data_IF_816930602620
#
_entry.id   IF_816930602620
#
_cell.length_a   1.000
_cell.length_b   1.000
_cell.length_c   1.000
_cell.angle_alpha   90.00
_cell.angle_beta   90.00
_cell.angle_gamma   90.00
#
_symmetry.space_group_name_H-M   'P 1'
#
loop_
_entity.id
_entity.type
_entity.pdbx_description
1 polymer ?
#
# COMPACT_ATOMS: atom_id res chain seq x y z
N UNK A 1 18.82 22.31 4.10
CA UNK A 1 17.29 21.76 4.39
C UNK A 1 17.03 20.72 3.70
N UNK A 2 17.22 20.54 2.39
CA UNK A 2 17.46 19.50 1.39
C UNK A 2 17.76 18.68 1.77
N UNK A 3 19.09 18.02 2.30
CA UNK A 3 19.79 16.93 2.48
C UNK A 3 19.18 16.93 4.16
N UNK A 4 18.44 17.10 5.11
CA UNK A 4 18.00 17.16 6.23
C UNK A 4 16.41 16.00 5.47
N UNK A 5 16.31 16.34 4.75
CA UNK A 5 14.74 16.16 4.97
C UNK A 5 14.89 14.21 3.83
N UNK A 6 16.02 14.34 3.28
CA UNK A 6 16.44 13.22 2.77
C UNK A 6 16.82 12.25 3.89
N UNK A 7 17.34 12.76 4.46
CA UNK A 7 17.74 11.97 5.80
C UNK A 7 17.00 11.40 6.44
N UNK A 8 15.51 12.07 7.16
CA UNK A 8 15.06 11.90 7.19
C UNK A 8 13.77 11.00 6.56
N UNK A 9 13.47 11.47 5.47
CA UNK A 9 13.04 10.34 4.24
C UNK A 9 14.01 8.70 4.57
N UNK A 10 14.80 9.20 4.26
CA UNK A 10 15.63 8.06 4.18
C UNK A 10 15.60 6.73 5.70
N UNK A 11 15.78 7.67 6.97
CA UNK A 11 15.42 6.71 7.94
C UNK A 11 13.84 6.29 7.95
N UNK A 12 12.91 7.33 7.51
CA UNK A 12 11.39 6.46 7.99
C UNK A 12 11.39 5.84 7.25
N UNK A 13 12.11 5.33 6.19
CA UNK A 13 11.59 4.30 4.64
C UNK A 13 12.46 2.98 5.49
N UNK A 14 13.62 3.44 6.41
CA UNK A 14 13.88 2.47 7.31
C UNK A 14 13.50 1.94 8.35
N UNK A 15 12.83 2.29 9.21
CA UNK A 15 11.80 1.85 9.84
C UNK A 15 10.59 1.18 9.72
N UNK A 16 10.24 1.46 8.28
CA UNK A 16 9.06 0.74 7.48
C UNK A 16 9.90 -0.57 7.41
N UNK A 17 10.35 -0.69 6.93
CA UNK A 17 11.60 -1.94 6.29
C UNK A 17 11.17 -2.84 7.31
N UNK A 18 12.46 -2.23 8.60
CA UNK A 18 12.37 -3.44 9.70
C UNK A 18 10.77 -3.66 10.13
N UNK A 19 9.99 -2.90 10.44
CA UNK A 19 8.73 -3.23 10.66
C UNK A 19 7.96 -4.30 10.12
N UNK A 20 8.24 -4.20 8.87
CA UNK A 20 8.04 -5.36 7.84
C UNK A 20 8.33 -6.89 8.16
N UNK A 21 9.68 -6.14 8.66
CA UNK A 21 10.91 -7.60 8.13
C UNK A 21 10.60 -8.09 9.18
N UNK A 22 10.53 -7.55 10.81
CA UNK A 22 9.62 -8.10 11.80
C UNK A 22 8.69 -8.74 12.09
N UNK A 23 7.47 -7.81 11.14
CA UNK A 23 6.27 -8.66 11.10
C UNK A 23 6.17 -9.59 10.76
N UNK A 24 7.09 -9.73 9.12
CA UNK A 24 6.87 -10.92 8.70
C UNK A 24 7.51 -12.46 8.98
N UNK A 25 8.25 -11.77 10.32
CA UNK A 25 9.06 -12.99 10.80
C UNK A 25 8.49 -13.40 12.12
N UNK A 26 7.29 -12.82 12.48
CA UNK A 26 6.84 -12.79 13.57
C UNK A 26 5.79 -13.78 13.13
N UNK A 27 5.21 -13.58 11.93
CA UNK A 27 3.51 -13.98 11.65
C UNK A 27 4.40 -15.33 10.48
N UNK A 28 4.84 -16.01 10.83
CA UNK A 28 5.05 -16.98 9.99
C UNK A 28 3.93 -17.86 9.72
N UNK A 29 2.61 -17.80 10.38
CA UNK A 29 1.42 -18.62 10.32
C UNK A 29 1.36 -18.43 8.93
N UNK A 30 0.77 -19.54 8.36
CA UNK A 30 -0.23 -19.91 7.27
C UNK A 30 -1.47 -19.99 7.24
N UNK A 31 -1.86 -19.26 6.21
CA UNK A 31 -3.40 -18.89 6.10
C UNK A 31 -4.42 -19.14 4.77
N UNK A 32 -4.94 -19.75 4.57
CA UNK A 32 -5.58 -19.47 3.38
C UNK A 32 -6.66 -18.38 3.24
N UNK A 33 -6.73 -17.75 1.99
CA UNK A 33 -7.72 -16.82 1.94
C UNK A 33 -9.01 -17.30 1.34
N UNK A 34 -10.37 -17.20 2.32
CA UNK A 34 -11.53 -17.67 1.37
C UNK A 34 -12.07 -16.13 0.42
N UNK A 35 -12.02 -16.10 -0.55
CA UNK A 35 -12.61 -15.46 -1.30
C UNK A 35 -13.70 -15.84 -2.22
N UNK A 36 -15.29 -14.65 -2.02
CA UNK A 36 -16.41 -15.27 -3.17
C UNK A 36 -16.73 -16.87 -3.13
N UNK A 37 -16.46 -17.36 -1.84
CA UNK A 37 -15.89 -18.96 -1.82
C UNK A 37 -15.09 -20.13 -2.41
N UNK A 38 -14.29 -19.57 -3.40
CA UNK A 38 -13.08 -20.15 -3.59
C UNK A 38 -11.80 -20.04 -2.57
N UNK A 39 -11.17 -21.21 -2.15
CA UNK A 39 -9.95 -21.14 -1.08
C UNK A 39 -8.76 -20.86 -1.90
N UNK A 40 -8.03 -19.84 -1.64
CA UNK A 40 -6.82 -19.31 -2.07
C UNK A 40 -5.77 -20.41 -1.61
N UNK A 41 -4.39 -19.98 -2.20
CA UNK A 41 -3.26 -21.07 -1.52
C UNK A 41 -2.87 -20.53 0.37
N UNK A 42 -2.37 -21.56 0.20
CA UNK A 42 -1.89 -20.91 1.77
C UNK A 42 -0.66 -19.94 1.68
N UNK A 43 -0.83 -18.81 2.21
CA UNK A 43 0.36 -18.44 2.25
C UNK A 43 0.47 -17.62 4.45
N UNK A 44 1.96 -17.57 4.40
CA UNK A 44 2.03 -16.35 5.54
C UNK A 44 1.11 -15.11 5.44
N UNK A 45 0.53 -14.90 6.59
CA UNK A 45 -0.38 -13.90 7.16
C UNK A 45 0.44 -12.68 6.52
N UNK A 46 1.65 -12.54 6.94
CA UNK A 46 2.39 -11.47 6.15
C UNK A 46 2.55 -11.02 4.97
N UNK A 47 2.42 -12.00 4.56
CA UNK A 47 2.89 -11.81 2.79
C UNK A 47 1.23 -10.95 1.90
N UNK A 48 0.39 -11.62 3.04
CA UNK A 48 -0.85 -11.15 2.08
C UNK A 48 -0.84 -9.55 2.82
N UNK A 49 -1.01 -9.24 3.90
CA UNK A 49 -0.96 -8.18 4.30
C UNK A 49 -0.49 -6.96 3.76
N UNK A 50 1.07 -7.09 3.45
CA UNK A 50 2.35 -6.78 2.71
C UNK A 50 1.43 -6.07 1.50
N UNK A 51 1.43 -7.21 0.51
CA UNK A 51 0.95 -7.32 -0.33
C UNK A 51 -0.67 -6.10 -0.74
N UNK A 52 -0.85 -6.59 0.41
CA UNK A 52 -2.37 -5.28 0.48
C UNK A 52 -2.16 -4.07 0.55
N UNK A 53 -1.09 -3.53 1.37
CA UNK A 53 -0.39 -2.56 2.02
C UNK A 53 -0.09 -2.09 0.79
N UNK A 54 0.66 -2.35 -0.20
CA UNK A 54 1.31 -2.17 -1.23
C UNK A 54 0.41 -1.82 -2.82
N UNK A 55 -0.73 -2.86 -2.78
CA UNK A 55 -1.63 -2.69 -4.07
C UNK A 55 -2.45 -1.04 -3.09
N UNK A 56 -2.86 -1.03 -1.99
CA UNK A 56 -3.90 0.50 -1.50
C UNK A 56 -2.42 1.38 -1.72
N UNK A 57 -1.24 1.60 -1.60
CA UNK A 57 -0.37 2.60 -1.49
C UNK A 57 -0.29 2.74 -3.11
N UNK A 58 -0.75 1.89 -4.33
CA UNK A 58 -0.42 1.95 -5.61
C UNK A 58 -2.07 2.91 -6.14
N UNK A 59 -3.04 1.78 -5.32
CA UNK A 59 -4.39 2.08 -6.10
C UNK A 59 -4.69 3.53 -5.25
N UNK A 60 -4.54 3.97 -4.35
CA UNK A 60 -4.63 4.97 -3.48
C UNK A 60 -4.62 6.47 -4.57
N UNK A 61 -3.53 6.50 -5.02
CA UNK A 61 -2.81 7.70 -5.61
C UNK A 61 -3.59 7.61 -7.19
N UNK A 62 -3.48 6.39 -7.51
CA UNK A 62 -4.41 6.34 -8.93
C UNK A 62 -5.59 6.93 -9.13
N UNK A 63 -6.38 5.98 -7.85
CA UNK A 63 -7.88 6.92 -7.67
C UNK A 63 -7.92 7.93 -7.49
N UNK A 64 -7.25 8.80 -6.73
CA UNK A 64 -7.57 10.04 -6.36
C UNK A 64 -7.02 11.03 -7.81
N UNK A 65 -5.98 11.03 -8.56
CA UNK A 65 -5.65 11.20 -9.70
C UNK A 65 -6.58 10.89 -10.73
N UNK A 66 -7.33 10.17 -11.03
CA UNK A 66 -8.51 10.02 -11.67
C UNK A 66 -9.50 10.91 -10.72
N UNK A 67 -9.91 10.75 -10.19
CA UNK A 67 -11.04 11.43 -9.61
C UNK A 67 -11.02 12.83 -9.54
N UNK A 68 -9.69 13.30 -9.48
CA UNK A 68 -9.63 14.69 -9.73
C UNK A 68 -9.38 15.10 -11.05
N UNK A 69 -9.01 13.97 -11.68
CA UNK A 69 -9.14 14.43 -13.29
C UNK A 69 -10.50 14.88 -14.31
N UNK A 70 -11.48 13.69 -13.22
CA UNK A 70 -13.04 13.62 -13.80
C UNK A 70 -13.46 15.19 -13.28
N UNK A 71 -13.38 15.32 -12.13
CA UNK A 71 -14.07 16.78 -11.42
C UNK A 71 -13.38 17.84 -12.55
N UNK A 72 -11.52 17.73 -12.68
CA UNK A 72 -11.60 19.20 -13.43
C UNK A 72 -12.45 19.44 -14.90
N UNK A 73 -12.53 18.06 -15.69
CA UNK A 73 -13.33 18.47 -16.94
C UNK A 73 -14.85 18.68 -16.89
N UNK A 74 -15.46 18.72 -15.72
CA UNK A 74 -16.68 19.02 -15.40
C UNK A 74 -16.82 20.41 -15.38
N UNK A 75 -15.82 21.07 -14.28
CA UNK A 75 -15.77 22.47 -13.89
C UNK A 75 -15.42 23.17 -15.39
N UNK A 76 -14.71 23.09 -16.85
CA UNK A 76 -14.65 23.91 -17.72
C UNK A 76 -15.45 23.86 -18.32
N UNK A 77 -17.07 23.30 -18.33
CA UNK A 77 -18.18 23.12 -19.18
C UNK A 77 -19.45 24.17 -18.06
N UNK A 78 -18.99 25.16 -17.07
CA UNK A 78 -19.98 25.36 -16.35
C UNK A 78 -19.29 26.65 -16.16
N UNK A 79 -18.53 27.41 -16.97
CA UNK A 79 -17.74 29.34 -17.37
C UNK A 79 -18.17 29.35 -18.79
#
# INVERSE_FOLDING_TARGET
MRNLKRVVLAVFLLLVILIVLAFVLENQQSVSLLFLGWSGPELPVSVIIVLALLMGMLIGPLLGWLVTRLMRSSRKQLI
#
